data_IF_950568526216
#
_entry.id   IF_950568526216
#
_cell.length_a   1.000
_cell.length_b   1.000
_cell.length_c   1.000
_cell.angle_alpha   90.00
_cell.angle_beta   90.00
_cell.angle_gamma   90.00
#
_symmetry.space_group_name_H-M   'P 1'
#
loop_
_entity.id
_entity.type
_entity.pdbx_description
1 polymer ?
#
# COMPACT_ATOMS: atom_id res chain seq x y z
N UNK A 1 -17.66 28.06 7.82
CA UNK A 1 -17.35 28.66 6.51
C UNK A 1 -16.18 28.61 6.52
N UNK A 2 -15.23 29.36 7.45
CA UNK A 2 -13.78 29.38 7.62
C UNK A 2 -13.13 28.07 6.81
N UNK A 3 -13.59 26.98 6.99
CA UNK A 3 -13.01 25.77 6.05
C UNK A 3 -13.08 25.62 4.55
N UNK A 4 -14.76 26.52 4.29
CA UNK A 4 -15.02 26.54 2.78
C UNK A 4 -13.43 27.72 2.41
N UNK A 5 -13.66 28.81 3.04
CA UNK A 5 -12.66 29.99 2.45
C UNK A 5 -11.33 29.09 2.30
N UNK A 6 -10.64 28.82 2.92
CA UNK A 6 -9.33 27.73 3.00
C UNK A 6 -9.53 26.55 1.74
N UNK A 7 -10.41 26.22 1.27
CA UNK A 7 -10.33 25.51 0.04
C UNK A 7 -10.80 26.54 -1.25
N UNK A 8 -10.56 28.12 -0.91
CA UNK A 8 -11.12 28.52 -2.53
C UNK A 8 -12.27 28.76 -2.71
N UNK A 9 -13.17 28.54 -1.48
CA UNK A 9 -14.61 29.07 -1.80
C UNK A 9 -14.83 31.01 -1.44
N UNK A 10 -15.05 31.26 -2.21
CA UNK A 10 -15.31 32.72 -2.44
C UNK A 10 -16.61 33.22 -0.96
N UNK A 11 -16.53 34.12 0.13
CA UNK A 11 -17.44 34.47 0.66
C UNK A 11 -18.82 35.30 -0.04
N UNK A 12 -18.91 35.52 -1.19
CA UNK A 12 -19.71 35.63 -1.92
C UNK A 12 -20.45 34.52 -2.66
N UNK A 13 -20.00 33.26 -3.24
CA UNK A 13 -20.24 32.29 -3.34
C UNK A 13 -21.19 31.33 -2.61
N UNK A 14 -20.33 31.58 -1.57
CA UNK A 14 -20.88 30.95 0.43
C UNK A 14 -21.91 31.03 0.34
N UNK A 15 -22.51 32.27 0.42
CA UNK A 15 -23.97 33.01 0.80
C UNK A 15 -24.77 32.37 -0.17
N UNK A 16 -24.48 31.64 -1.51
CA UNK A 16 -25.85 31.87 -2.38
C UNK A 16 -25.92 30.02 -2.33
N UNK A 17 -24.91 29.41 -1.66
CA UNK A 17 -24.83 27.92 -1.08
C UNK A 17 -25.58 27.38 -0.26
N UNK A 18 -26.12 26.12 -0.64
CA UNK A 18 -26.90 25.57 0.90
C UNK A 18 -25.74 24.81 1.30
N UNK A 19 -25.87 24.87 3.04
CA UNK A 19 -24.94 23.81 4.07
C UNK A 19 -24.17 22.85 2.87
N UNK A 20 -25.44 21.67 2.58
CA UNK A 20 -24.99 20.66 1.92
C UNK A 20 -24.02 20.79 0.64
N UNK A 21 -24.54 21.91 -0.31
CA UNK A 21 -23.46 22.21 -1.18
C UNK A 21 -21.89 22.75 -0.88
N UNK A 22 -22.25 23.65 0.28
CA UNK A 22 -20.52 23.83 1.18
C UNK A 22 -20.03 23.01 0.90
N UNK A 23 -20.19 21.62 2.00
CA UNK A 23 -19.88 20.56 2.40
C UNK A 23 -19.38 19.55 0.86
N UNK A 24 -20.07 18.88 -0.14
CA UNK A 24 -19.96 18.29 -1.26
C UNK A 24 -19.11 19.33 -1.84
N UNK A 25 -18.30 20.25 -1.64
CA UNK A 25 -17.32 21.44 -2.66
C UNK A 25 -15.94 21.10 -1.78
N UNK A 26 -16.28 21.11 -0.34
CA UNK A 26 -15.07 20.93 0.81
C UNK A 26 -14.53 19.39 0.59
N UNK A 27 -15.27 18.58 0.53
CA UNK A 27 -15.11 17.27 0.16
C UNK A 27 -14.58 16.74 -1.04
N UNK A 28 -14.65 17.91 -2.30
CA UNK A 28 -14.54 17.70 -3.41
C UNK A 28 -12.86 18.26 -4.14
N UNK A 29 -12.66 19.24 -2.93
CA UNK A 29 -11.60 19.81 -3.20
C UNK A 29 -10.46 19.41 -1.76
N UNK A 30 -10.78 18.15 -1.10
CA UNK A 30 -10.38 17.75 0.12
C UNK A 30 -9.25 16.33 -0.93
N UNK A 31 -10.20 15.84 -1.78
CA UNK A 31 -10.42 14.76 -2.98
C UNK A 31 -9.31 15.24 -3.61
N UNK A 32 -9.61 16.02 -3.96
CA UNK A 32 -8.26 16.88 -5.28
C UNK A 32 -6.85 16.96 -5.05
N UNK A 33 -7.04 17.38 -3.75
CA UNK A 33 -5.64 17.73 -2.94
C UNK A 33 -4.90 16.58 -2.66
N UNK A 34 -5.99 15.26 -1.95
CA UNK A 34 -4.77 14.30 -1.48
C UNK A 34 -4.63 13.41 -2.88
N UNK A 35 -5.35 13.12 -4.13
CA UNK A 35 -4.73 12.98 -5.58
C UNK A 35 -3.28 13.32 -5.43
N UNK A 36 -3.74 14.97 -5.42
CA UNK A 36 -1.97 15.70 -6.19
C UNK A 36 -0.87 15.44 -4.85
N UNK A 37 -1.43 15.10 -3.40
CA UNK A 37 -0.31 14.47 -2.51
C UNK A 37 0.08 13.65 -3.21
N UNK A 38 -0.57 12.35 -3.40
CA UNK A 38 -0.09 11.09 -3.97
C UNK A 38 0.67 11.03 -5.28
N UNK A 39 0.30 12.19 -6.22
CA UNK A 39 1.13 12.22 -7.14
C UNK A 39 2.75 12.58 -7.45
N UNK A 40 2.33 13.79 -6.22
CA UNK A 40 3.86 14.00 -6.16
C UNK A 40 4.60 13.39 -5.17
N UNK A 41 3.74 12.37 -4.15
CA UNK A 41 4.76 11.13 -3.39
C UNK A 41 5.31 10.70 -4.27
N UNK A 42 4.44 9.75 -5.40
CA UNK A 42 4.89 8.67 -6.23
C UNK A 42 5.77 9.59 -7.15
N UNK A 43 5.83 10.52 -7.48
CA UNK A 43 6.67 11.12 -8.57
C UNK A 43 8.31 11.52 -7.56
N UNK A 44 8.40 11.91 -6.45
CA UNK A 44 9.28 12.04 -5.22
C UNK A 44 10.23 10.54 -5.83
N UNK A 45 8.99 10.14 -4.76
CA UNK A 45 9.33 7.94 -4.85
C UNK A 45 10.67 7.62 -6.16
N UNK A 46 9.80 7.73 -7.45
CA UNK A 46 10.21 7.10 -8.23
C UNK A 46 11.43 7.85 -8.75
N UNK A 47 11.64 9.29 -8.55
CA UNK A 47 13.29 9.84 -8.62
C UNK A 47 13.95 9.94 -8.17
N UNK A 48 13.56 9.79 -6.08
CA UNK A 48 14.80 9.04 -5.55
C UNK A 48 15.01 7.34 -5.91
N UNK A 49 14.36 6.37 -5.76
CA UNK A 49 14.50 5.62 -6.91
C UNK A 49 15.38 5.16 -7.88
N UNK A 50 15.14 6.09 -9.50
CA UNK A 50 16.26 6.43 -10.36
C UNK A 50 17.60 6.74 -10.03
N UNK A 51 17.58 8.15 -8.86
CA UNK A 51 18.76 8.52 -8.15
C UNK A 51 19.49 7.01 -7.49
N UNK A 52 18.75 6.36 -6.65
CA UNK A 52 19.43 5.10 -6.01
C UNK A 52 19.73 3.96 -6.40
N UNK A 53 19.02 3.77 -7.50
CA UNK A 53 19.74 2.78 -8.77
C UNK A 53 20.91 3.59 -9.92
N UNK A 54 20.82 4.47 -9.96
CA UNK A 54 22.49 4.74 -10.34
C UNK A 54 23.20 4.71 -9.62
N UNK A 55 23.01 5.21 -8.48
CA UNK A 55 24.68 5.48 -7.43
C UNK A 55 24.49 4.30 -6.81
N UNK A 56 23.97 3.05 -6.96
CA UNK A 56 24.22 1.55 -7.19
C UNK A 56 24.87 0.93 -7.62
N UNK A 57 24.48 1.49 -8.61
CA UNK A 57 25.24 0.50 -9.85
C UNK A 57 26.63 0.81 -10.07
N UNK A 58 26.80 2.50 -9.68
CA UNK A 58 28.15 2.74 -9.64
C UNK A 58 28.66 2.04 -8.50
N UNK A 59 28.76 2.23 -7.40
CA UNK A 59 28.79 1.66 -6.34
C UNK A 59 29.19 -0.11 -5.84
N UNK A 60 28.24 -0.58 -7.09
CA UNK A 60 28.08 -2.05 -6.71
C UNK A 60 27.48 -2.49 -5.73
N UNK A 61 26.61 -2.02 -5.45
CA UNK A 61 25.26 -2.34 -4.30
C UNK A 61 24.41 -2.82 -4.44
N UNK A 62 23.26 -3.45 -4.07
CA UNK A 62 22.24 -4.17 -3.75
C UNK A 62 21.06 -3.50 -3.38
N UNK A 63 21.24 -2.66 -2.47
CA UNK A 63 19.79 -2.42 -1.71
C UNK A 63 19.13 -2.17 -2.58
N UNK A 64 17.36 -2.80 -2.58
CA UNK A 64 16.91 -1.80 -2.96
C UNK A 64 15.72 -0.71 -1.62
N UNK A 65 15.15 0.23 -2.23
CA UNK A 65 14.45 1.12 -1.60
C UNK A 65 12.82 0.80 -1.21
N UNK A 66 12.90 1.00 -0.20
CA UNK A 66 11.74 0.64 0.65
C UNK A 66 10.16 1.07 -0.50
N UNK A 67 9.68 0.26 -0.41
CA UNK A 67 8.11 0.41 -1.39
C UNK A 67 8.01 2.52 -0.33
N UNK A 68 7.07 2.94 -1.87
CA UNK A 68 6.05 4.15 -1.22
C UNK A 68 5.64 4.25 -0.12
N UNK A 69 4.77 2.99 -0.08
CA UNK A 69 3.78 3.17 1.09
C UNK A 69 4.59 3.46 2.09
N UNK A 70 5.96 2.74 2.74
CA UNK A 70 6.55 3.09 3.94
C UNK A 70 7.05 4.13 3.57
N UNK A 71 7.22 4.87 2.57
CA UNK A 71 8.06 6.08 2.83
C UNK A 71 7.29 7.28 3.39
N UNK A 72 5.75 7.12 2.51
CA UNK A 72 4.41 8.27 2.81
C UNK A 72 3.69 7.37 3.43
N UNK A 73 3.56 6.99 5.05
CA UNK A 73 2.40 6.39 5.16
C UNK A 73 1.03 7.45 5.53
N UNK A 74 1.27 7.90 5.57
CA UNK A 74 -0.05 9.03 5.56
C UNK A 74 -0.84 9.02 4.55
N UNK A 75 -0.11 9.51 3.53
CA UNK A 75 -0.83 9.33 2.47
C UNK A 75 -1.53 8.02 1.65
N UNK A 76 -0.67 7.07 1.79
CA UNK A 76 -0.98 6.01 1.04
C UNK A 76 -1.54 4.84 2.07
N UNK A 77 -2.33 5.27 3.78
CA UNK A 77 -2.89 4.37 4.23
C UNK A 77 -3.97 3.57 3.88
N UNK A 78 -4.27 3.36 3.28
CA UNK A 78 -5.58 2.73 2.29
C UNK A 78 -4.73 1.84 1.72
N UNK A 79 -3.82 2.18 0.88
CA UNK A 79 -2.91 1.29 -0.08
C UNK A 79 -2.40 0.11 0.99
N UNK A 80 -1.92 0.68 1.59
CA UNK A 80 -1.39 0.22 2.70
C UNK A 80 -1.88 -1.01 3.69
N UNK A 81 -2.40 -1.08 3.82
CA UNK A 81 -3.88 -1.78 4.40
C UNK A 81 -4.71 -2.93 3.63
N UNK A 82 -4.53 -2.29 2.77
CA UNK A 82 -4.62 -3.25 1.28
C UNK A 82 -3.39 -4.10 0.79
N UNK A 83 -2.19 -3.54 0.58
CA UNK A 83 -1.02 -4.30 0.83
C UNK A 83 -0.43 -5.42 1.80
N UNK A 84 -0.69 -4.99 3.50
CA UNK A 84 -0.86 -5.75 4.59
C UNK A 84 -1.86 -6.91 4.06
N UNK A 85 -3.29 -6.54 3.95
CA UNK A 85 -3.90 -7.67 3.85
C UNK A 85 -3.64 -8.63 3.12
N UNK A 86 -2.62 -8.80 1.84
CA UNK A 86 -2.63 -9.42 0.75
C UNK A 86 -1.31 -10.00 0.94
N UNK A 87 -0.28 -9.96 1.80
CA UNK A 87 0.75 -10.32 2.64
C UNK A 87 0.18 -10.90 3.33
N UNK A 88 -0.64 -10.98 4.37
CA UNK A 88 -0.67 -11.99 5.10
C UNK A 88 -2.18 -13.23 4.62
N UNK A 89 -2.62 -13.02 3.38
CA UNK A 89 -3.29 -14.14 3.02
C UNK A 89 -2.85 -14.89 2.19
N UNK A 90 -1.44 -13.96 1.44
CA UNK A 90 -0.21 -14.91 0.61
C UNK A 90 0.12 -15.91 2.04
N UNK A 91 0.80 -14.99 2.92
CA UNK A 91 1.13 -16.01 4.11
C UNK A 91 0.44 -17.54 4.36
N UNK A 92 -0.53 -17.19 4.54
CA UNK A 92 -1.61 -18.25 4.91
C UNK A 92 -1.46 -19.15 3.87
N UNK A 93 -1.59 -18.66 2.60
CA UNK A 93 -1.87 -19.99 1.74
C UNK A 93 -0.72 -20.63 2.06
N UNK A 94 0.38 -19.89 2.03
CA UNK A 94 2.02 -20.56 1.83
C UNK A 94 2.20 -21.71 3.27
N UNK A 95 1.63 -21.25 4.24
CA UNK A 95 1.87 -21.95 5.78
C UNK A 95 0.86 -23.26 5.35
N UNK A 96 -0.66 -23.19 4.83
CA UNK A 96 -1.09 -24.07 4.17
C UNK A 96 -0.60 -25.02 3.53
N UNK A 97 -0.47 -24.74 2.28
CA UNK A 97 0.73 -25.42 1.37
C UNK A 97 1.82 -26.20 2.04
N UNK A 98 2.66 -25.93 2.52
CA UNK A 98 3.80 -26.26 3.74
C UNK A 98 3.68 -27.46 4.60
N UNK A 99 2.23 -27.35 4.95
CA UNK A 99 1.56 -28.11 5.75
C UNK A 99 1.24 -29.38 5.25
N UNK A 100 0.53 -29.20 3.96
CA UNK A 100 0.19 -29.95 3.21
C UNK A 100 1.57 -30.90 2.76
N UNK A 101 2.43 -30.37 2.56
CA UNK A 101 3.77 -30.60 1.85
C UNK A 101 4.20 -31.71 3.04
N UNK A 102 4.42 -31.05 3.94
CA UNK A 102 4.83 -31.62 5.47
C UNK A 102 3.62 -33.08 5.63
N UNK A 103 2.44 -33.34 5.70
CA UNK A 103 1.48 -33.93 6.11
C UNK A 103 1.77 -35.04 4.92
N UNK A 104 1.83 -34.99 3.98
CA UNK A 104 2.40 -35.94 2.42
C UNK A 104 3.13 -36.85 2.71
N UNK A 105 4.64 -35.92 3.33
CA UNK A 105 6.04 -36.57 3.06
C UNK A 105 5.78 -37.18 4.48
N UNK A 106 4.82 -37.27 5.73
CA UNK A 106 5.01 -37.62 6.78
C UNK A 106 4.14 -39.43 6.50
N UNK A 107 3.12 -39.04 5.61
CA UNK A 107 2.34 -39.69 5.24
C UNK A 107 2.89 -40.87 4.54
N UNK A 108 3.81 -40.56 3.60
CA UNK A 108 4.58 -41.50 2.88
C UNK A 108 5.90 -42.00 3.57
N UNK A 109 6.19 -41.67 4.53
CA UNK A 109 7.09 -42.24 5.21
C UNK A 109 6.81 -42.90 6.37
N UNK A 110 5.73 -43.12 6.63
CA UNK A 110 4.88 -43.80 7.52
C UNK A 110 4.16 -45.40 6.74
N UNK A 111 3.89 -45.49 5.37
CA UNK A 111 3.76 -46.20 4.25
C UNK A 111 4.93 -47.03 3.86
N UNK A 112 6.03 -46.48 3.78
CA UNK A 112 7.24 -47.47 3.73
C UNK A 112 7.74 -48.13 4.75
N UNK A 113 7.55 -47.52 5.96
CA UNK A 113 8.12 -48.08 7.20
C UNK A 113 7.36 -49.77 7.29
N UNK A 114 5.76 -49.36 7.53
CA UNK A 114 4.64 -50.70 7.19
C UNK A 114 5.09 -51.79 5.88
N UNK A 115 5.61 -51.57 5.45
CA UNK A 115 5.48 -52.40 3.94
C UNK A 115 7.10 -53.03 3.96
N UNK A 116 8.13 -52.88 5.11
CA UNK A 116 9.07 -53.36 5.08
C UNK A 116 9.39 -53.86 6.24
N UNK A 117 8.25 -54.13 7.17
CA UNK A 117 8.01 -54.98 8.36
C UNK A 117 7.33 -56.46 8.16
N UNK A 118 6.93 -56.18 6.41
CA UNK A 118 6.50 -57.51 6.34
C UNK A 118 7.52 -58.44 5.50
#
# INVERSE_FOLDING_TARGET
LDNALDYGLSEFDSWEMTISEINRYVQSKIRVINIKQKQKANFDYTLANLIGRNISIVLGGKEKLPPVEEVYPNIFAEEKKELDAKMEEQRMILSALRFKQFAQYSNNRFKKEVQSDE
#
